data_IF_359871670114
#
_entry.id   IF_359871670114
#
_cell.length_a   1.000
_cell.length_b   1.000
_cell.length_c   1.000
_cell.angle_alpha   90.00
_cell.angle_beta   90.00
_cell.angle_gamma   90.00
#
_symmetry.space_group_name_H-M   'P 1'
#
loop_
_entity.id
_entity.type
_entity.pdbx_description
1 polymer ?
#
# COMPACT_ATOMS: atom_id res chain seq x y z
N UNK A 1 -0.05 -1.54 10.30
CA UNK A 1 0.60 -2.24 9.75
C UNK A 1 -0.13 -3.17 8.72
N UNK A 2 -0.39 -3.88 7.51
CA UNK A 2 -1.24 -4.81 6.98
C UNK A 2 -0.73 -6.33 6.99
N UNK A 3 -1.16 -7.21 7.76
CA UNK A 3 -0.20 -8.53 8.06
C UNK A 3 -0.15 -9.27 6.67
N UNK A 4 0.53 -9.83 5.85
CA UNK A 4 0.49 -10.64 4.68
C UNK A 4 -0.65 -11.75 4.83
N UNK A 5 -0.78 -12.20 6.19
CA UNK A 5 -2.34 -13.40 5.88
C UNK A 5 -3.20 -12.69 6.01
N UNK A 6 -3.57 -11.69 6.70
CA UNK A 6 -5.12 -10.93 6.03
C UNK A 6 -4.69 -10.78 4.43
N UNK A 7 -3.86 -9.79 3.55
CA UNK A 7 -3.73 -9.94 2.73
C UNK A 7 -3.90 -10.63 1.29
N UNK A 8 -3.85 -11.99 1.84
CA UNK A 8 -3.66 -13.27 1.35
C UNK A 8 -5.36 -13.78 1.13
N UNK A 9 -5.97 -13.25 1.88
CA UNK A 9 -7.48 -14.06 1.97
C UNK A 9 -8.31 -13.02 1.33
N UNK A 10 -7.59 -11.95 1.05
CA UNK A 10 -8.42 -10.75 -0.27
C UNK A 10 -8.65 -11.39 -1.42
N UNK A 11 -9.23 -11.13 -1.97
CA UNK A 11 -9.76 -11.16 -3.81
C UNK A 11 -8.84 -10.17 -4.13
N UNK A 12 -8.75 -10.65 -5.29
CA UNK A 12 -7.73 -10.04 -6.18
C UNK A 12 -8.26 -8.27 -6.69
N UNK A 13 -9.59 -8.40 -6.87
CA UNK A 13 -10.65 -6.97 -6.57
C UNK A 13 -10.22 -6.23 -5.41
N UNK A 14 -10.09 -6.92 -3.91
CA UNK A 14 -9.84 -6.23 -3.07
C UNK A 14 -8.36 -5.32 -3.11
N UNK A 15 -7.76 -6.53 -3.55
CA UNK A 15 -5.89 -5.93 -3.10
C UNK A 15 -5.38 -4.99 -4.19
N UNK A 16 -6.52 -4.98 -5.40
CA UNK A 16 -6.40 -3.48 -6.30
C UNK A 16 -6.83 -2.53 -5.39
N UNK A 17 -8.09 -2.70 -5.11
CA UNK A 17 -8.90 -1.57 -4.26
C UNK A 17 -7.99 -0.89 -2.91
N UNK A 18 -7.21 -1.88 -2.53
CA UNK A 18 -6.34 -1.61 -1.35
C UNK A 18 -4.95 -0.47 -1.72
N UNK A 19 -4.25 -1.07 -3.35
CA UNK A 19 -3.46 -0.62 -3.62
C UNK A 19 -3.67 0.77 -3.89
N UNK A 20 -5.03 0.88 -4.65
CA UNK A 20 -5.46 2.27 -4.88
C UNK A 20 -5.00 3.21 -3.66
N UNK A 21 -6.60 2.79 -3.03
CA UNK A 21 -6.02 3.40 -1.85
C UNK A 21 -4.43 3.73 -0.97
N UNK A 22 -4.30 2.56 -1.33
CA UNK A 22 -2.42 3.89 -0.16
C UNK A 22 -1.92 4.02 -1.12
N UNK A 23 -1.89 4.18 -2.42
CA UNK A 23 -1.63 5.08 -3.44
C UNK A 23 -1.77 6.58 -3.26
N UNK A 24 -3.28 6.86 -2.95
CA UNK A 24 -3.85 7.98 -2.68
C UNK A 24 -3.33 8.54 -1.57
N UNK A 25 -2.96 7.70 -0.46
CA UNK A 25 -2.32 7.93 1.05
C UNK A 25 -0.95 8.15 0.82
N UNK A 26 -0.18 7.83 -0.21
CA UNK A 26 1.29 8.09 -0.71
C UNK A 26 1.36 9.38 -1.37
N UNK A 27 0.21 9.48 -2.23
CA UNK A 27 0.44 10.63 -2.49
C UNK A 27 0.17 12.28 -1.74
N UNK A 28 -1.37 12.02 -0.91
CA UNK A 28 -1.34 13.04 0.04
C UNK A 28 0.05 13.19 1.08
N UNK A 29 0.55 12.05 1.68
CA UNK A 29 1.54 12.10 2.21
C UNK A 29 2.81 13.02 2.02
N UNK A 30 3.37 12.89 0.50
CA UNK A 30 4.07 13.57 -0.21
C UNK A 30 3.90 14.67 -0.06
N UNK A 31 3.04 15.24 -0.58
CA UNK A 31 1.81 16.57 -0.58
C UNK A 31 2.52 17.22 0.56
N UNK A 32 2.41 16.58 1.71
CA UNK A 32 2.29 17.17 2.91
C UNK A 32 3.55 17.56 3.55
N UNK A 33 4.50 16.39 3.08
CA UNK A 33 6.09 16.32 3.61
C UNK A 33 6.53 17.75 2.59
N UNK A 34 6.13 17.81 1.68
CA UNK A 34 6.38 18.91 0.38
C UNK A 34 6.18 20.01 0.71
N UNK A 35 4.81 20.71 1.60
CA UNK A 35 4.89 21.25 2.37
C UNK A 35 5.34 21.52 3.92
N UNK A 36 5.79 20.78 4.14
CA UNK A 36 6.35 20.80 5.57
C UNK A 36 5.34 20.66 7.04
N UNK A 37 4.23 20.14 6.05
CA UNK A 37 2.93 19.87 7.01
C UNK A 37 3.43 18.88 8.02
N UNK A 38 4.34 17.55 7.79
CA UNK A 38 4.17 16.35 7.66
C UNK A 38 5.12 15.98 8.97
N UNK A 39 4.85 15.57 10.15
CA UNK A 39 5.91 15.29 11.02
C UNK A 39 6.60 14.61 11.12
N UNK A 40 6.55 13.22 10.76
CA UNK A 40 7.00 11.85 10.84
C UNK A 40 6.66 11.25 9.23
N UNK A 41 7.75 11.98 8.55
CA UNK A 41 8.05 11.00 7.18
C UNK A 41 8.36 9.48 7.01
N UNK A 42 7.92 8.97 7.70
CA UNK A 42 8.55 7.24 8.11
C UNK A 42 7.22 7.00 7.89
N UNK A 43 5.91 7.53 8.05
CA UNK A 43 4.92 7.17 7.50
C UNK A 43 4.91 6.88 5.81
N UNK A 44 5.35 7.84 5.49
CA UNK A 44 5.87 7.76 3.74
C UNK A 44 6.58 6.23 3.54
N UNK A 45 7.01 5.74 4.07
CA UNK A 45 7.93 4.50 4.22
C UNK A 45 7.23 3.22 4.56
N UNK A 46 6.29 3.69 5.54
CA UNK A 46 5.14 2.28 5.84
C UNK A 46 4.57 2.39 4.56
N UNK A 47 3.88 3.24 4.15
CA UNK A 47 2.78 3.19 3.00
C UNK A 47 3.23 2.27 2.13
N UNK A 48 4.90 2.70 1.44
CA UNK A 48 5.38 2.45 0.68
C UNK A 48 5.72 0.45 0.23
N UNK A 49 5.93 0.06 1.55
CA UNK A 49 5.87 -0.80 2.17
C UNK A 49 5.34 -1.87 2.04
N UNK A 50 3.80 -1.58 2.43
CA UNK A 50 2.07 -1.72 2.12
C UNK A 50 1.96 -2.17 0.53
N UNK A 51 2.20 -1.24 -0.09
CA UNK A 51 2.04 -0.95 -1.00
C UNK A 51 2.84 -1.91 -2.29
N UNK A 52 3.91 -2.42 -1.74
CA UNK A 52 4.80 -3.16 -2.35
C UNK A 52 4.55 -4.43 -2.10
N UNK A 53 3.89 -5.02 -0.61
CA UNK A 53 3.22 -6.15 -0.17
C UNK A 53 2.41 -6.35 -0.77
N UNK A 54 1.32 -5.49 -1.22
CA UNK A 54 0.03 -5.96 -1.82
C UNK A 54 0.49 -6.20 -3.38
N UNK A 55 1.18 -5.30 -4.12
CA UNK A 55 1.73 -5.78 -5.06
C UNK A 55 2.17 -7.02 -5.54
N UNK A 56 3.06 -7.51 -4.13
CA UNK A 56 3.59 -9.17 -4.77
C UNK A 56 2.62 -10.03 -4.35
N UNK A 57 1.72 -9.71 -3.43
CA UNK A 57 0.50 -10.76 -3.45
C UNK A 57 -0.28 -10.93 -4.19
N UNK A 58 -0.32 -9.70 -4.94
CA UNK A 58 -1.78 -9.83 -6.82
C UNK A 58 -0.53 -10.49 -7.27
N UNK A 59 0.29 -10.35 -7.62
CA UNK A 59 1.37 -11.05 -8.57
C UNK A 59 1.14 -12.41 -8.33
N UNK A 60 1.46 -12.48 -7.44
CA UNK A 60 1.82 -14.56 -6.71
C UNK A 60 0.35 -14.72 -6.91
N UNK A 61 -0.74 -14.27 -6.73
CA UNK A 61 -2.57 -14.78 -7.28
C UNK A 61 -2.36 -15.00 -8.50
N UNK A 62 -2.11 -13.94 -9.15
CA UNK A 62 -2.36 -14.06 -10.77
C UNK A 62 -1.41 -15.11 -11.19
N UNK A 63 -0.11 -15.34 -10.73
CA UNK A 63 0.30 -16.68 -11.80
C UNK A 63 0.29 -17.87 -11.08
N UNK A 64 -0.41 -18.25 -10.37
CA UNK A 64 -0.58 -19.61 -9.50
C UNK A 64 -1.98 -19.75 -10.08
N UNK A 65 -2.51 -19.60 -10.89
CA UNK A 65 -4.24 -19.58 -11.26
C UNK A 65 -3.34 -21.49 -11.66
#
# INVERSE_FOLDING_TARGET
MMKAKELKNLSVDELYKKQNDLKKDLFMLRMQHATNQLDNPMQIGAVKKDIARIKTIIREKETNV
#
